data_IF_995603644309
#
_entry.id   IF_995603644309
#
_cell.length_a   1.000
_cell.length_b   1.000
_cell.length_c   1.000
_cell.angle_alpha   90.00
_cell.angle_beta   90.00
_cell.angle_gamma   90.00
#
_symmetry.space_group_name_H-M   'P 1'
#
loop_
_entity.id
_entity.type
_entity.pdbx_description
1 polymer ?
#
# COMPACT_ATOMS: atom_id res chain seq x y z
N UNK A 1 -20.99 -12.03 12.00
CA UNK A 1 -20.96 -11.08 11.28
C UNK A 1 -21.13 -11.53 9.36
N UNK A 2 -21.23 -10.89 8.75
CA UNK A 2 -21.19 -11.20 7.35
C UNK A 2 -19.94 -10.85 7.32
N UNK A 3 -18.70 -11.78 6.25
CA UNK A 3 -17.43 -11.39 5.72
C UNK A 3 -17.56 -10.32 4.64
N UNK A 4 -16.72 -9.34 4.59
CA UNK A 4 -16.55 -8.44 3.47
C UNK A 4 -15.23 -8.87 2.55
N UNK A 5 -15.73 -9.28 1.46
CA UNK A 5 -14.71 -9.85 0.82
C UNK A 5 -13.98 -8.91 -0.10
N UNK A 6 -12.77 -8.73 -0.27
CA UNK A 6 -11.99 -7.74 -1.42
C UNK A 6 -11.17 -8.52 -2.20
N UNK A 7 -11.45 -7.66 -3.76
CA UNK A 7 -10.78 -8.48 -4.40
C UNK A 7 -9.57 -8.00 -5.11
N UNK A 8 -8.28 -8.60 -5.01
CA UNK A 8 -7.02 -7.88 -5.85
C UNK A 8 -6.31 -7.43 -4.35
N UNK A 9 -5.10 -8.06 -4.20
CA UNK A 9 -4.46 -7.53 -3.20
C UNK A 9 -2.99 -5.99 -3.52
N UNK A 10 -3.46 -5.50 -4.53
CA UNK A 10 -2.79 -3.91 -4.57
C UNK A 10 -2.61 -2.66 -3.59
N UNK A 11 -2.88 -1.89 -4.05
CA UNK A 11 -2.44 -1.17 -2.80
C UNK A 11 -3.77 -0.75 -2.37
N UNK A 12 -4.68 -0.51 -2.94
CA UNK A 12 -6.49 0.24 -2.54
C UNK A 12 -6.66 -1.23 -1.50
N UNK A 13 -6.90 -2.30 -2.27
CA UNK A 13 -6.75 -3.67 -1.81
C UNK A 13 -6.17 -3.89 -0.08
N UNK A 14 -5.07 -3.62 -0.05
CA UNK A 14 -4.69 -4.17 1.23
C UNK A 14 -4.43 -2.94 2.12
N UNK A 15 -4.88 -1.62 1.48
CA UNK A 15 -4.88 -0.71 2.50
C UNK A 15 -6.41 -1.00 3.28
N UNK A 16 -7.27 -1.59 2.74
CA UNK A 16 -8.67 -1.80 2.49
C UNK A 16 -9.15 -3.00 3.46
N UNK A 17 -8.40 -3.78 3.18
CA UNK A 17 -8.13 -5.13 4.20
C UNK A 17 -7.54 -4.97 5.50
N UNK A 18 -6.28 -4.50 5.59
CA UNK A 18 -6.34 -4.15 6.93
C UNK A 18 -6.54 -3.04 7.88
N UNK A 19 -7.26 -1.61 7.06
CA UNK A 19 -8.29 -1.11 7.70
C UNK A 19 -9.43 -1.82 8.51
N UNK A 20 -9.93 -2.84 7.47
CA UNK A 20 -10.99 -3.85 7.94
C UNK A 20 -11.05 -4.55 9.07
N UNK A 21 -9.79 -4.79 9.05
CA UNK A 21 -9.38 -5.93 10.30
C UNK A 21 -9.42 -5.55 11.20
N UNK A 22 -8.43 -4.27 10.99
CA UNK A 22 -7.60 -3.68 12.39
C UNK A 22 -9.62 -3.05 13.31
N UNK A 23 -10.35 -2.90 12.66
CA UNK A 23 -11.78 -2.42 12.61
C UNK A 23 -12.33 -3.63 13.21
N UNK A 24 -12.22 -4.58 13.47
CA UNK A 24 -12.66 -6.19 14.01
C UNK A 24 -13.81 -6.63 12.78
N UNK A 25 -13.74 -6.24 11.92
CA UNK A 25 -14.92 -6.20 10.92
C UNK A 25 -13.55 -8.20 9.98
N UNK A 26 -14.15 -9.26 9.72
CA UNK A 26 -14.04 -10.21 9.00
C UNK A 26 -14.26 -9.83 7.68
N UNK A 27 -12.90 -10.42 7.31
CA UNK A 27 -12.04 -9.21 5.94
C UNK A 27 -11.50 -11.13 5.50
N UNK A 28 -11.90 -11.03 3.92
CA UNK A 28 -11.68 -12.15 3.14
C UNK A 28 -10.67 -11.30 1.82
N UNK A 29 -9.80 -11.57 1.60
CA UNK A 29 -8.45 -10.94 0.78
C UNK A 29 -8.12 -11.94 -0.01
N UNK A 30 -8.71 -11.90 -1.72
CA UNK A 30 -8.62 -12.44 -2.31
C UNK A 30 -7.55 -11.77 -3.64
N UNK A 31 -6.23 -12.72 -3.68
CA UNK A 31 -5.54 -12.28 -4.92
C UNK A 31 -4.99 -13.94 -5.89
N UNK A 32 -4.71 -13.23 -6.62
CA UNK A 32 -4.85 -14.20 -7.63
C UNK A 32 -3.16 -14.31 -7.77
N UNK A 33 -2.07 -13.46 -7.38
CA UNK A 33 -0.66 -13.86 -7.25
C UNK A 33 -0.34 -14.65 -6.19
N UNK A 34 0.67 -15.41 -6.25
CA UNK A 34 1.59 -15.59 -6.94
C UNK A 34 1.37 -17.06 -7.95
N UNK A 35 -0.02 -17.32 -7.87
CA UNK A 35 -0.50 -18.55 -8.53
C UNK A 35 -0.83 -18.32 -10.29
N UNK A 36 -1.33 -16.53 -10.40
CA UNK A 36 -1.52 -16.25 -11.87
C UNK A 36 -0.85 -15.00 -11.40
N UNK A 37 0.38 -14.34 -11.82
CA UNK A 37 1.22 -13.25 -12.03
C UNK A 37 0.79 -12.76 -13.51
N UNK A 38 1.12 -11.69 -13.43
CA UNK A 38 1.10 -10.34 -15.10
C UNK A 38 2.37 -10.05 -15.13
N UNK A 39 2.20 -9.31 -16.64
CA UNK A 39 3.57 -9.27 -16.92
C UNK A 39 4.21 -8.07 -16.47
N UNK A 40 3.62 -6.90 -15.24
CA UNK A 40 3.54 -6.18 -14.39
C UNK A 40 4.27 -6.08 -13.37
N UNK A 41 4.15 -7.61 -12.24
CA UNK A 41 4.38 -8.13 -11.46
C UNK A 41 5.55 -9.09 -11.41
N UNK A 42 6.18 -9.04 -10.65
CA UNK A 42 7.65 -9.85 -10.10
C UNK A 42 7.64 -10.36 -9.20
N UNK A 43 6.57 -10.20 -8.36
CA UNK A 43 6.65 -10.94 -6.80
C UNK A 43 5.01 -11.28 -6.40
N UNK A 44 4.50 -12.10 -5.38
CA UNK A 44 3.53 -12.44 -5.23
C UNK A 44 2.86 -12.02 -3.53
N UNK A 45 3.54 -10.80 -3.52
CA UNK A 45 3.64 -9.93 -2.24
C UNK A 45 2.42 -8.74 -3.00
N UNK A 46 1.35 -8.55 -1.30
CA UNK A 46 0.42 -7.70 -1.27
C UNK A 46 1.24 -6.05 -1.78
N UNK A 47 0.54 -5.38 -2.42
CA UNK A 47 1.12 -4.08 -2.46
C UNK A 47 2.11 -3.46 -3.58
N UNK A 48 2.57 -4.26 -4.08
CA UNK A 48 3.59 -4.27 -5.04
C UNK A 48 3.60 -3.56 -6.00
N UNK A 49 4.74 -2.39 -6.12
CA UNK A 49 4.92 -1.45 -6.73
C UNK A 49 5.38 -1.67 -7.93
N UNK A 50 4.61 -1.84 -9.02
CA UNK A 50 4.64 -2.32 -10.06
C UNK A 50 6.23 -0.94 -11.65
N UNK A 51 6.03 0.11 -11.34
CA UNK A 51 6.14 0.89 -12.24
C UNK A 51 7.12 2.01 -10.77
N UNK A 52 6.95 2.94 -11.26
CA UNK A 52 7.80 3.88 -9.94
C UNK A 52 7.72 3.29 -8.63
N UNK A 53 8.78 3.76 -7.85
CA UNK A 53 9.05 3.75 -6.20
C UNK A 53 8.38 4.88 -6.02
N UNK A 54 8.31 5.64 -6.75
CA UNK A 54 8.10 7.10 -6.09
C UNK A 54 6.58 7.30 -5.84
N UNK A 55 6.06 7.18 -4.51
CA UNK A 55 4.79 7.77 -3.54
C UNK A 55 4.22 9.10 -3.76
N UNK A 56 5.54 9.77 -4.68
CA UNK A 56 5.10 11.23 -4.83
C UNK A 56 5.92 12.04 -3.26
N UNK A 57 4.92 13.47 -3.48
CA UNK A 57 6.11 14.71 -2.69
C UNK A 57 5.43 14.02 -1.57
N UNK A 58 6.22 14.72 -0.33
CA UNK A 58 5.86 14.47 1.17
C UNK A 58 5.79 15.94 1.62
N UNK A 59 5.71 17.47 0.70
CA UNK A 59 5.89 18.74 0.85
C UNK A 59 4.01 18.89 1.17
N UNK A 60 3.67 19.36 1.93
CA UNK A 60 2.09 20.14 2.41
C UNK A 60 1.51 20.63 1.19
N UNK A 61 2.24 21.56 0.52
CA UNK A 61 1.71 22.12 -0.38
C UNK A 61 1.36 21.85 -1.92
N UNK A 62 1.56 20.34 -1.67
CA UNK A 62 1.16 19.46 -3.22
C UNK A 62 0.18 18.65 -2.61
N UNK A 63 -0.65 18.21 -3.91
CA UNK A 63 -1.69 17.20 -3.95
C UNK A 63 -1.38 16.11 -3.32
N UNK A 64 -0.24 15.57 -3.22
CA UNK A 64 0.40 13.85 -2.76
C UNK A 64 0.76 14.55 -1.31
N UNK A 65 1.25 15.63 -1.00
CA UNK A 65 1.88 15.37 0.46
C UNK A 65 0.68 16.09 0.89
N UNK A 66 -0.72 16.90 1.04
CA UNK A 66 -1.53 16.76 1.77
C UNK A 66 -2.35 15.59 1.97
N UNK A 67 -2.24 14.71 0.57
CA UNK A 67 -3.07 13.24 0.61
C UNK A 67 -2.39 12.44 1.67
N UNK A 68 -1.02 12.84 1.84
CA UNK A 68 -0.38 11.76 3.02
C UNK A 68 -0.83 12.47 4.17
N UNK A 69 -1.10 13.52 4.71
CA UNK A 69 -1.27 14.05 5.78
C UNK A 69 -2.92 13.67 6.01
N UNK A 70 -3.58 13.94 5.43
CA UNK A 70 -5.04 12.80 5.60
C UNK A 70 -5.03 11.58 5.63
N UNK A 71 -4.29 10.57 5.01
CA UNK A 71 -3.92 9.80 5.13
C UNK A 71 -3.52 9.27 6.29
N UNK A 72 -2.58 9.89 7.12
CA UNK A 72 -2.02 9.69 8.54
C UNK A 72 -3.41 10.41 9.64
N UNK A 73 -4.10 11.13 9.65
CA UNK A 73 -5.58 11.72 10.43
C UNK A 73 -6.05 10.40 10.15
N UNK A 74 -6.14 9.70 8.67
CA UNK A 74 -7.68 8.71 8.89
C UNK A 74 -6.83 7.73 9.60
N UNK A 75 -5.41 7.31 9.47
CA UNK A 75 -4.88 6.20 10.34
C UNK A 75 -4.29 4.78 8.88
N UNK A 76 -3.93 5.44 8.25
CA UNK A 76 -3.46 4.41 7.06
C UNK A 76 -2.34 3.27 7.72
N UNK A 77 -2.53 2.25 7.31
CA UNK A 77 -2.00 1.16 7.49
C UNK A 77 -0.75 1.15 6.37
N UNK A 78 -0.54 1.52 5.19
CA UNK A 78 0.25 1.47 3.97
C UNK A 78 1.44 2.27 4.00
N UNK A 79 0.82 3.61 4.69
CA UNK A 79 1.72 4.80 4.10
C UNK A 79 2.51 4.68 5.76
N UNK A 80 2.50 4.60 6.90
CA UNK A 80 3.82 4.25 7.98
C UNK A 80 5.33 3.13 7.47
N UNK A 81 4.36 2.14 6.87
CA UNK A 81 5.21 0.96 6.37
C UNK A 81 6.32 1.46 4.65
N UNK A 82 5.51 2.60 4.44
CA UNK A 82 6.51 2.89 3.28
C UNK A 82 7.41 4.13 3.67
N UNK A 83 7.13 4.75 4.56
CA UNK A 83 7.79 5.82 5.41
C UNK A 83 9.04 5.15 5.83
N UNK A 84 9.05 3.93 6.79
CA UNK A 84 9.58 3.14 7.03
C UNK A 84 10.78 2.38 5.79
N UNK A 85 10.26 2.26 4.89
CA UNK A 85 10.98 2.02 3.70
C UNK A 85 11.42 2.61 2.70
N UNK A 86 11.44 4.34 3.31
CA UNK A 86 12.06 5.50 2.25
C UNK A 86 13.54 5.29 2.09
N UNK A 87 13.70 5.50 0.42
CA UNK A 87 15.34 5.64 -0.20
C UNK A 87 15.61 6.87 -0.60
N UNK A 88 16.13 7.44 -0.49
CA UNK A 88 16.69 9.13 -0.76
C UNK A 88 16.25 9.34 -2.01
N UNK A 89 15.31 10.54 -2.27
CA UNK A 89 14.55 10.97 -3.41
C UNK A 89 14.17 12.40 -3.15
N UNK A 90 14.97 13.53 -2.80
CA UNK A 90 15.01 14.93 -2.56
C UNK A 90 13.08 14.99 -1.58
N UNK A 91 12.60 15.76 -2.32
CA UNK A 91 11.33 16.01 -1.59
C UNK A 91 10.11 14.88 -1.85
N UNK A 92 10.58 13.98 -2.38
CA UNK A 92 9.10 12.84 -2.81
C UNK A 92 9.83 11.32 -1.57
N UNK A 93 8.92 11.18 -0.91
CA UNK A 93 8.51 9.65 -0.58
C UNK A 93 8.62 8.61 -1.52
N UNK A 94 9.97 8.14 -1.95
CA UNK A 94 10.51 7.64 -2.70
C UNK A 94 10.59 6.12 -1.83
N UNK A 95 10.36 4.47 -2.02
CA UNK A 95 10.50 3.71 -0.93
C UNK A 95 11.51 2.41 -1.85
N UNK A 96 12.23 1.19 -1.36
CA UNK A 96 12.41 0.04 -1.66
C UNK A 96 11.22 -0.36 -1.92
N UNK A 97 11.22 -1.18 -2.77
CA UNK A 97 9.72 -1.47 -3.44
C UNK A 97 9.20 -3.11 -3.19
N UNK A 98 10.91 -4.03 -2.69
CA UNK A 98 11.01 -5.31 -2.46
C UNK A 98 10.52 -5.42 -0.87
N UNK A 99 11.55 -4.16 -0.38
CA UNK A 99 10.95 -4.10 1.26
C UNK A 99 9.71 -3.59 1.58
N UNK A 100 8.89 -2.81 0.70
CA UNK A 100 7.89 -2.31 1.19
C UNK A 100 6.68 -3.23 1.13
N UNK A 101 6.73 -3.87 -0.32
CA UNK A 101 6.42 -4.98 -0.66
C UNK A 101 5.99 -6.31 0.42
N UNK A 102 6.99 -6.71 1.29
CA UNK A 102 7.33 -7.59 2.12
C UNK A 102 6.59 -7.45 3.32
N UNK A 103 6.77 -6.06 3.43
CA UNK A 103 5.93 -6.04 4.94
C UNK A 103 4.45 -5.60 5.03
N UNK A 104 4.11 -5.74 4.12
CA UNK A 104 2.57 -5.69 3.64
C UNK A 104 1.77 -7.04 3.94
#
# INVERSE_FOLDING_TARGET
MPEIKIIGAGLAGSEAALYLADKGWKVKLYEMRPAKMTPAHQTGYPAELVCSNSLKSTLLDTPAGLLKEELHLLGSKLLPVAESCAVSAGHSLAVDRNLFAQKI
#
